data_IF_069106227003
#
_entry.id   IF_069106227003
#
_cell.length_a   1.000
_cell.length_b   1.000
_cell.length_c   1.000
_cell.angle_alpha   90.00
_cell.angle_beta   90.00
_cell.angle_gamma   90.00
#
_symmetry.space_group_name_H-M   'P 1'
#
loop_
_entity.id
_entity.type
_entity.pdbx_description
1 polymer ?
#
# COMPACT_ATOMS: atom_id res chain seq x y z
N UNK A 1 22.87 13.18 23.45
CA UNK A 1 21.73 13.47 22.19
C UNK A 1 20.89 13.57 21.54
N UNK A 2 20.04 15.16 21.20
CA UNK A 2 18.78 15.08 20.91
C UNK A 2 18.08 14.25 19.57
N UNK A 3 17.09 13.56 20.47
CA UNK A 3 16.45 12.68 19.33
C UNK A 3 16.23 12.95 18.06
N UNK A 4 15.93 12.55 16.98
CA UNK A 4 15.57 13.30 15.89
C UNK A 4 14.54 12.91 15.41
N UNK A 5 13.75 13.59 15.32
CA UNK A 5 12.20 13.66 14.85
C UNK A 5 11.77 13.54 13.60
N UNK A 6 11.09 12.10 13.41
CA UNK A 6 10.79 11.86 11.92
C UNK A 6 9.10 11.78 11.76
N UNK A 7 8.91 12.28 10.72
CA UNK A 7 7.23 12.37 10.82
C UNK A 7 7.46 11.64 9.46
N UNK A 8 5.92 10.27 9.39
CA UNK A 8 5.60 9.51 8.39
C UNK A 8 4.28 10.18 8.24
N UNK A 9 4.30 10.26 6.46
CA UNK A 9 3.20 11.05 6.14
C UNK A 9 2.60 9.46 4.99
N UNK A 10 1.44 9.36 5.64
CA UNK A 10 0.17 8.78 4.60
C UNK A 10 -0.81 8.31 4.66
N UNK A 11 -1.64 8.50 3.59
CA UNK A 11 -3.14 8.17 3.62
C UNK A 11 -3.91 7.17 3.08
N UNK A 12 -3.13 6.10 2.69
CA UNK A 12 -4.27 4.63 1.84
C UNK A 12 -3.67 3.68 2.62
N UNK A 13 -4.18 2.37 2.13
CA UNK A 13 -3.90 1.45 3.18
C UNK A 13 -2.51 0.90 2.65
N UNK A 14 -1.79 0.70 1.10
CA UNK A 14 -1.23 0.58 0.49
C UNK A 14 0.34 1.18 1.22
N UNK A 15 0.25 2.29 1.55
CA UNK A 15 1.33 3.01 1.76
C UNK A 15 1.44 3.14 3.38
N UNK A 16 0.10 2.53 4.43
CA UNK A 16 0.61 2.07 5.43
C UNK A 16 1.22 0.82 5.49
N UNK A 17 0.70 0.18 5.02
CA UNK A 17 1.49 -1.58 4.54
C UNK A 17 3.25 -1.17 4.67
N UNK A 18 3.96 -0.35 3.77
CA UNK A 18 4.68 -0.56 3.44
C UNK A 18 5.58 0.45 4.28
N UNK A 19 4.90 1.05 5.30
CA UNK A 19 5.40 2.20 6.16
C UNK A 19 5.39 1.53 7.03
N UNK A 20 5.13 0.69 7.82
CA UNK A 20 4.51 -0.04 8.92
C UNK A 20 6.40 -0.81 8.98
N UNK A 21 6.77 -1.61 8.66
CA UNK A 21 8.13 -1.87 9.42
C UNK A 21 9.10 -1.54 9.39
N UNK A 22 8.82 -0.11 7.85
CA UNK A 22 10.03 1.20 8.59
C UNK A 22 9.55 1.81 10.07
N UNK A 23 8.57 2.35 10.71
CA UNK A 23 8.47 3.14 11.59
C UNK A 23 8.36 1.99 12.64
N UNK A 24 8.19 0.24 12.63
CA UNK A 24 8.45 -0.27 14.19
C UNK A 24 10.41 -0.62 13.96
N UNK A 25 10.93 -0.54 13.09
CA UNK A 25 12.42 -0.43 13.08
C UNK A 25 12.96 0.88 13.72
N UNK A 26 12.56 2.13 13.20
CA UNK A 26 12.85 3.21 14.06
C UNK A 26 12.61 3.75 15.57
N UNK A 27 11.20 2.70 15.50
CA UNK A 27 10.66 2.76 17.19
C UNK A 27 11.47 1.87 17.85
N UNK A 28 12.63 0.99 17.47
CA UNK A 28 12.79 -0.08 18.19
C UNK A 28 14.27 1.11 18.63
N UNK A 29 14.54 1.99 18.12
CA UNK A 29 15.56 3.21 18.15
C UNK A 29 15.68 4.03 18.79
N UNK A 30 14.58 4.08 19.80
CA UNK A 30 13.78 5.35 20.45
C UNK A 30 14.77 6.58 21.23
N UNK A 31 15.71 5.79 21.56
CA UNK A 31 16.76 6.04 22.13
C UNK A 31 17.96 7.66 21.24
N UNK A 32 17.42 7.83 19.77
CA UNK A 32 17.98 8.09 18.78
C UNK A 32 16.90 9.09 18.14
N UNK A 33 15.45 8.54 17.73
CA UNK A 33 15.10 8.77 16.63
C UNK A 33 13.38 8.65 17.73
N UNK A 34 12.66 10.11 17.48
CA UNK A 34 11.22 9.99 18.21
C UNK A 34 10.12 10.41 16.69
N UNK A 35 9.90 9.26 16.41
CA UNK A 35 9.06 8.69 15.03
C UNK A 35 7.38 9.26 15.51
N UNK A 36 6.92 10.34 14.31
CA UNK A 36 5.82 10.49 14.37
C UNK A 36 5.02 10.06 13.38
N UNK A 37 3.45 9.68 13.48
CA UNK A 37 2.66 9.60 12.33
C UNK A 37 1.68 10.46 12.06
N UNK A 38 1.59 10.84 10.69
CA UNK A 38 0.52 11.56 10.24
C UNK A 38 -0.03 10.84 9.57
N UNK A 39 -1.88 11.16 9.22
CA UNK A 39 -2.88 10.19 8.73
C UNK A 39 -3.42 11.36 7.71
N UNK A 40 -3.93 10.95 6.36
CA UNK A 40 -4.71 11.72 5.53
C UNK A 40 -6.00 11.14 5.30
N UNK A 41 -5.75 10.17 5.47
CA UNK A 41 -7.03 8.81 6.11
C UNK A 41 -8.05 9.32 4.95
N UNK A 42 -7.28 8.95 3.29
CA UNK A 42 -8.11 8.86 2.25
C UNK A 42 -9.05 8.05 2.28
N UNK A 43 -9.11 6.57 2.54
CA UNK A 43 -9.63 5.62 2.97
C UNK A 43 -9.80 5.10 4.13
N UNK A 44 -10.64 5.43 5.16
CA UNK A 44 -10.49 5.29 6.40
C UNK A 44 -10.71 4.33 7.20
N UNK A 45 -11.54 3.15 6.21
CA UNK A 45 -12.00 1.97 7.35
C UNK A 45 -10.51 0.84 6.67
N UNK A 46 -10.75 1.32 5.87
CA UNK A 46 -9.00 0.03 5.36
C UNK A 46 -7.64 0.52 5.85
N UNK A 47 -7.70 1.89 5.74
CA UNK A 47 -6.38 2.18 6.94
C UNK A 47 -6.12 1.94 7.92
N UNK A 48 -7.71 1.96 9.36
CA UNK A 48 -7.31 1.81 10.83
C UNK A 48 -7.31 -0.03 10.43
N UNK A 49 -7.56 -0.43 9.49
CA UNK A 49 -7.49 -2.28 9.54
C UNK A 49 -6.04 -2.15 9.74
N UNK A 50 -5.47 -2.07 8.99
CA UNK A 50 -3.80 -1.81 8.62
C UNK A 50 -3.22 -1.35 9.79
N UNK A 51 -3.55 -0.42 10.13
CA UNK A 51 -3.02 0.26 11.48
C UNK A 51 -3.25 -0.73 12.72
N UNK A 52 -3.96 -1.19 13.09
CA UNK A 52 -4.65 -1.86 14.47
C UNK A 52 -3.88 -2.91 13.88
N UNK A 53 -3.66 -3.40 12.80
CA UNK A 53 -2.90 -4.80 12.87
C UNK A 53 -1.46 -4.74 13.30
N UNK A 54 -0.94 -3.74 12.38
CA UNK A 54 0.40 -3.27 12.75
C UNK A 54 0.51 -2.57 13.91
N UNK A 55 -0.40 -2.19 15.15
CA UNK A 55 -0.14 -1.71 16.22
C UNK A 55 0.41 -0.45 16.06
N UNK A 56 -0.46 0.52 14.71
CA UNK A 56 0.63 1.96 14.65
C UNK A 56 -0.68 2.37 14.65
N UNK A 57 -0.16 3.95 16.11
CA UNK A 57 -1.23 4.53 16.63
C UNK A 57 -1.22 6.01 15.77
N UNK A 58 -1.37 6.43 15.15
CA UNK A 58 -1.48 8.31 14.57
C UNK A 58 -1.31 8.97 15.54
N UNK A 59 -0.05 10.05 15.66
CA UNK A 59 -0.32 11.31 16.43
C UNK A 59 -0.57 12.70 15.83
N UNK A 60 -1.06 12.63 14.19
CA UNK A 60 -2.00 13.25 13.77
C UNK A 60 -2.74 12.48 12.89
N UNK A 61 -4.00 12.98 12.67
CA UNK A 61 -5.27 12.58 12.14
C UNK A 61 -5.93 14.09 11.14
N UNK A 62 -5.59 13.68 9.65
CA UNK A 62 -6.20 15.17 9.02
C UNK A 62 -7.71 14.51 8.36
N UNK A 63 -8.26 13.58 8.73
CA UNK A 63 -9.41 12.50 8.67
C UNK A 63 -10.11 13.88 6.68
N UNK A 64 -9.37 13.67 5.46
CA UNK A 64 -9.58 14.14 4.80
C UNK A 64 -10.61 13.58 3.89
N UNK A 65 -10.95 12.60 3.99
CA UNK A 65 -12.29 12.04 3.21
C UNK A 65 -13.39 12.59 3.48
N UNK A 66 -14.11 12.90 2.20
CA UNK A 66 -15.39 13.49 1.94
C UNK A 66 -16.14 12.74 0.69
N UNK A 67 -16.99 12.51 0.67
CA UNK A 67 -17.99 11.99 -0.57
C UNK A 67 -17.45 13.09 -1.83
N UNK A 68 -17.23 12.56 -2.86
CA UNK A 68 -17.14 12.96 -4.06
C UNK A 68 -16.25 13.93 -4.03
N UNK A 69 -15.37 13.99 -3.45
CA UNK A 69 -14.09 14.98 -3.53
C UNK A 69 -13.23 14.88 -4.60
N UNK A 70 -13.09 15.99 -5.31
CA UNK A 70 -11.62 16.04 -6.66
C UNK A 70 -10.14 16.00 -5.84
N UNK A 71 -9.40 15.72 -6.73
CA UNK A 71 -8.05 15.65 -7.20
C UNK A 71 -7.78 17.48 -6.47
N UNK A 72 -8.08 18.33 -6.51
CA UNK A 72 -7.88 19.46 -6.16
C UNK A 72 -7.96 20.06 -4.50
N UNK A 73 -9.38 19.27 -4.79
CA UNK A 73 -9.84 19.44 -2.79
C UNK A 73 -8.99 18.65 -1.70
N UNK A 74 -9.03 17.14 -2.38
CA UNK A 74 -7.94 16.41 -1.82
C UNK A 74 -6.19 17.25 -1.27
N UNK A 75 -5.97 17.74 -2.67
CA UNK A 75 -4.60 18.60 -2.72
C UNK A 75 -4.77 19.37 -1.54
N UNK A 76 -5.70 20.48 -2.05
CA UNK A 76 -6.13 22.32 -1.23
C UNK A 76 -6.22 21.56 0.47
N UNK A 77 -6.80 20.71 0.59
CA UNK A 77 -7.11 20.26 2.18
C UNK A 77 -5.82 19.65 2.56
N UNK A 78 -4.83 18.82 1.96
CA UNK A 78 -4.09 18.11 2.22
C UNK A 78 -3.17 19.25 2.91
N UNK A 79 -2.61 20.20 1.79
CA UNK A 79 -1.81 21.09 2.44
C UNK A 79 -1.62 21.73 3.18
N UNK A 80 -2.90 22.10 3.64
CA UNK A 80 -3.27 22.86 4.88
C UNK A 80 -3.17 22.52 6.05
N UNK A 81 -3.68 21.21 6.00
CA UNK A 81 -3.64 20.22 6.86
C UNK A 81 -2.46 19.91 7.59
N UNK A 82 -1.28 19.65 6.70
CA UNK A 82 -0.28 19.48 6.59
C UNK A 82 0.85 20.69 6.99
N UNK A 83 0.21 21.55 6.43
CA UNK A 83 0.91 23.29 7.11
C UNK A 83 0.75 23.02 8.49
N UNK A 84 -0.28 23.07 9.19
CA UNK A 84 -0.36 22.72 11.21
C UNK A 84 0.52 21.94 11.71
N UNK A 85 0.68 20.77 11.08
CA UNK A 85 1.01 19.42 11.34
C UNK A 85 2.56 19.84 11.23
N UNK A 86 3.17 20.40 10.54
CA UNK A 86 4.37 20.32 10.50
C UNK A 86 4.94 21.49 11.29
N UNK A 87 3.85 22.27 11.37
CA UNK A 87 4.30 23.39 11.96
C UNK A 87 4.41 23.57 13.82
N UNK A 88 3.29 22.27 14.24
CA UNK A 88 3.48 22.09 15.27
C UNK A 88 4.67 20.66 15.87
N UNK A 89 5.04 19.48 15.22
CA UNK A 89 6.09 18.32 15.17
C UNK A 89 7.26 19.05 14.68
N UNK A 90 7.29 19.66 13.79
CA UNK A 90 8.75 20.82 13.60
C UNK A 90 9.73 19.30 13.55
N UNK A 91 9.29 18.50 12.16
CA UNK A 91 10.43 17.14 12.25
C UNK A 91 11.84 17.28 11.51
N UNK A 92 12.32 16.69 11.91
CA UNK A 92 13.83 16.65 11.11
C UNK A 92 14.10 16.05 10.25
N UNK A 93 12.82 15.11 9.72
CA UNK A 93 12.99 14.59 8.15
C UNK A 93 11.32 14.21 8.32
N UNK A 94 11.15 14.39 7.13
CA UNK A 94 9.69 14.28 6.40
C UNK A 94 9.80 12.59 5.62
N UNK A 95 9.23 11.54 6.12
CA UNK A 95 8.92 10.02 5.42
C UNK A 95 7.69 9.73 4.52
N UNK A 96 7.80 10.44 2.86
CA UNK A 96 6.56 9.85 1.78
C UNK A 96 6.63 9.07 1.28
N UNK A 97 5.68 7.95 1.05
CA UNK A 97 5.74 6.57 0.23
C UNK A 97 5.10 6.57 -0.69
N UNK A 98 5.67 5.63 -2.10
CA UNK A 98 5.35 5.89 -3.22
C UNK A 98 4.77 6.92 -4.19
N UNK A 99 3.19 6.88 -4.58
CA UNK A 99 2.91 7.94 -5.85
C UNK A 99 1.70 8.80 -5.34
N UNK A 100 0.78 8.30 -4.15
CA UNK A 100 0.12 9.02 -4.20
C UNK A 100 -0.47 10.67 -4.05
N UNK A 101 -1.44 11.43 -4.36
CA UNK A 101 -1.54 12.60 -3.85
C UNK A 101 -1.15 13.13 -2.68
N UNK A 102 -1.47 12.36 -1.63
CA UNK A 102 -0.83 12.16 -0.37
C UNK A 102 0.56 12.24 -0.10
N UNK A 103 1.46 11.50 -0.76
CA UNK A 103 2.86 11.06 -1.28
C UNK A 103 3.19 12.73 -1.72
N UNK A 104 2.54 13.43 -2.92
CA UNK A 104 2.94 14.47 -3.04
C UNK A 104 2.84 15.69 -2.70
N UNK A 105 1.47 16.18 -1.94
CA UNK A 105 0.97 17.09 -0.84
C UNK A 105 2.24 17.40 0.23
N UNK A 106 2.52 15.91 0.65
CA UNK A 106 3.50 15.57 1.88
C UNK A 106 4.78 16.30 1.60
N UNK A 107 5.05 15.98 0.40
CA UNK A 107 6.32 16.22 -0.08
C UNK A 107 6.63 18.11 -0.36
N UNK A 108 5.14 18.32 -1.42
CA UNK A 108 5.40 19.94 -1.02
C UNK A 108 5.29 20.63 -0.19
N UNK A 109 4.48 20.55 1.01
CA UNK A 109 4.34 20.70 2.07
C UNK A 109 5.47 20.94 2.50
N UNK A 110 6.68 19.58 3.56
CA UNK A 110 7.50 19.45 3.89
C UNK A 110 8.74 20.63 2.84
N UNK A 111 9.10 20.55 1.60
CA UNK A 111 9.32 21.16 1.02
C UNK A 111 9.26 23.33 1.25
N UNK A 112 7.73 23.26 1.45
CA UNK A 112 7.72 24.61 1.70
C UNK A 112 8.22 25.22 2.96
N UNK A 113 8.34 24.35 3.82
CA UNK A 113 8.85 24.09 5.79
C UNK A 113 10.13 23.90 6.08
N UNK A 114 11.17 23.97 4.55
CA UNK A 114 12.24 23.57 3.97
C UNK A 114 13.17 22.49 5.37
N UNK A 115 12.02 21.35 5.27
CA UNK A 115 12.56 20.38 5.97
C UNK A 115 12.59 19.13 4.56
N UNK A 116 13.82 18.22 5.28
CA UNK A 116 14.38 17.19 4.24
C UNK A 116 13.21 16.17 4.10
N UNK A 117 13.50 15.66 2.72
CA UNK A 117 12.29 14.69 2.62
C UNK A 117 13.18 13.35 2.00
N UNK A 118 12.55 12.00 2.77
CA UNK A 118 12.80 11.14 2.33
C UNK A 118 11.32 10.18 1.40
N UNK A 119 11.90 9.94 0.30
CA UNK A 119 11.16 9.32 -0.18
C UNK A 119 11.27 7.78 -0.82
N UNK A 120 10.26 6.96 -0.23
CA UNK A 120 10.66 5.35 0.07
C UNK A 120 9.71 5.05 -1.52
N UNK A 121 10.42 3.92 -2.04
CA UNK A 121 10.03 3.41 -3.06
C UNK A 121 9.90 4.35 -4.20
N UNK A 122 10.88 5.43 -4.32
CA UNK A 122 11.21 6.27 -5.40
C UNK A 122 11.77 5.57 -6.67
N UNK A 123 11.74 6.42 -8.08
CA UNK A 123 11.81 5.88 -9.31
C UNK A 123 11.21 5.15 -9.53
N UNK A 124 10.20 4.74 -9.21
CA UNK A 124 9.32 3.85 -10.40
C UNK A 124 8.77 4.37 -11.64
N UNK A 125 8.86 4.33 -12.75
CA UNK A 125 7.99 5.11 -13.81
C UNK A 125 7.07 3.97 -14.86
N UNK A 126 6.15 4.26 -15.31
CA UNK A 126 5.48 4.06 -16.47
C UNK A 126 5.79 4.13 -17.51
N UNK A 127 6.25 5.30 -17.60
CA UNK A 127 6.86 6.31 -19.04
C UNK A 127 5.57 6.93 -19.35
N UNK A 128 4.67 6.97 -19.16
CA UNK A 128 3.43 7.65 -19.52
C UNK A 128 2.71 8.70 -18.41
N UNK A 129 3.10 9.90 -18.34
CA UNK A 129 2.55 10.87 -17.45
C UNK A 129 0.66 10.69 -16.82
N UNK A 130 0.06 9.94 -17.96
CA UNK A 130 -1.28 9.93 -17.50
C UNK A 130 -1.96 8.56 -17.60
N UNK A 131 -0.59 7.66 -17.04
CA UNK A 131 -1.03 6.21 -16.93
C UNK A 131 -0.38 5.74 -15.95
N UNK A 132 -0.45 5.28 -15.04
CA UNK A 132 -1.68 5.74 -14.07
C UNK A 132 -1.62 6.67 -13.97
N UNK A 133 -3.14 7.77 -13.70
CA UNK A 133 -3.58 9.17 -13.45
C UNK A 133 -4.15 9.01 -12.06
N UNK A 134 -3.17 9.57 -11.17
CA UNK A 134 -2.50 10.85 -11.10
C UNK A 134 -1.30 10.33 -11.01
N UNK A 135 -1.08 9.47 -11.09
CA UNK A 135 0.05 8.49 -10.05
C UNK A 135 1.17 8.64 -10.34
N UNK A 136 1.69 8.77 -11.95
CA UNK A 136 2.96 9.07 -12.48
C UNK A 136 3.04 10.40 -12.31
N UNK A 137 2.60 11.37 -12.64
CA UNK A 137 2.45 12.61 -12.02
C UNK A 137 2.90 13.09 -10.59
N UNK A 138 2.26 12.60 -9.71
CA UNK A 138 2.98 12.68 -8.43
C UNK A 138 4.08 11.75 -7.87
N UNK A 139 4.63 11.02 -8.55
CA UNK A 139 5.56 10.37 -8.17
C UNK A 139 6.79 11.15 -9.07
N UNK A 140 6.51 11.83 -9.66
CA UNK A 140 8.07 12.48 -10.57
C UNK A 140 8.24 13.98 -9.82
N UNK A 141 7.08 14.26 -9.32
CA UNK A 141 6.90 15.80 -9.04
C UNK A 141 7.70 15.39 -7.21
N UNK A 142 7.07 14.51 -6.12
CA UNK A 142 7.04 14.18 -5.05
C UNK A 142 9.68 12.70 -4.83
N UNK A 143 9.49 12.77 -6.62
CA UNK A 143 11.22 12.81 -6.69
C UNK A 143 11.96 13.93 -7.36
N UNK A 144 11.58 14.77 -7.24
CA UNK A 144 12.62 15.98 -7.67
C UNK A 144 12.05 17.02 -6.22
N UNK A 145 11.17 17.13 -5.31
CA UNK A 145 11.14 17.47 -4.31
C UNK A 145 11.91 16.99 -3.06
N UNK A 146 12.13 15.37 -3.34
CA UNK A 146 12.80 14.87 -2.12
C UNK A 146 14.40 14.94 -2.62
N UNK A 147 15.13 15.01 -0.79
CA UNK A 147 16.49 14.80 -0.67
C UNK A 147 16.86 13.18 -0.81
N UNK A 148 16.31 12.56 -0.29
CA UNK A 148 16.37 11.05 -0.09
C UNK A 148 15.97 10.23 -1.03
N UNK A 149 16.03 9.24 -1.57
CA UNK A 149 15.66 8.55 -2.64
C UNK A 149 15.81 7.26 -2.07
N UNK A 150 15.00 6.11 -1.82
CA UNK A 150 15.06 4.77 -1.37
C UNK A 150 14.22 3.70 -3.09
N UNK A 151 15.19 3.85 -3.52
CA UNK A 151 14.87 2.74 -5.00
C UNK A 151 14.43 1.52 -4.96
N UNK A 152 13.51 0.72 -4.88
CA UNK A 152 12.87 -0.57 -4.86
C UNK A 152 14.26 -1.20 -5.78
N UNK A 153 14.31 -1.04 -6.69
CA UNK A 153 15.35 -1.64 -7.82
C UNK A 153 15.69 -0.67 -8.43
N UNK A 154 17.35 -1.66 -9.07
CA UNK A 154 18.31 -0.87 -9.96
C UNK A 154 17.55 0.03 -11.14
N UNK A 155 16.44 -0.61 -11.39
CA UNK A 155 15.78 0.27 -12.97
C UNK A 155 15.36 1.48 -12.37
N UNK A 156 14.54 1.33 -11.29
CA UNK A 156 13.52 2.16 -10.69
C UNK A 156 15.22 3.54 -10.27
N UNK A 157 16.43 3.47 -9.67
CA UNK A 157 17.55 4.18 -9.84
C UNK A 157 17.60 4.91 -10.59
N UNK A 158 17.97 4.08 -11.67
CA UNK A 158 18.48 4.63 -13.69
C UNK A 158 17.32 5.51 -13.84
N UNK A 159 16.03 5.40 -13.73
CA UNK A 159 14.91 6.29 -13.88
C UNK A 159 15.06 7.64 -13.60
N UNK A 160 15.52 7.68 -11.76
CA UNK A 160 16.12 9.12 -11.13
C UNK A 160 16.88 9.30 -11.89
N UNK A 161 18.21 8.51 -11.84
CA UNK A 161 19.60 9.32 -12.17
C UNK A 161 19.16 9.97 -13.77
N UNK A 162 18.55 9.30 -15.09
CA UNK A 162 18.30 9.69 -16.23
C UNK A 162 17.04 11.03 -16.50
N UNK A 163 17.01 11.60 -14.93
CA UNK A 163 15.57 12.69 -14.46
C UNK A 163 16.46 13.71 -14.20
N UNK A 164 17.48 13.59 -14.18
CA UNK A 164 18.52 14.50 -13.60
C UNK A 164 18.95 14.24 -11.96
N UNK A 165 18.56 13.55 -11.48
CA UNK A 165 18.86 13.21 -9.71
C UNK A 165 19.95 12.79 -9.38
N UNK A 166 20.60 12.79 -9.06
CA UNK A 166 22.11 11.96 -9.13
C UNK A 166 22.80 12.37 -7.76
N UNK A 167 21.89 12.75 -6.96
CA UNK A 167 22.47 12.20 -5.11
C UNK A 167 21.40 11.78 -4.35
N UNK A 168 22.29 11.30 -3.48
CA UNK A 168 21.42 10.28 -2.21
C UNK A 168 20.24 9.07 -2.78
N UNK A 169 20.65 8.28 -3.35
CA UNK A 169 19.61 7.31 -4.47
C UNK A 169 20.68 6.09 -3.86
N UNK A 170 19.56 4.99 -3.05
CA UNK A 170 19.97 3.66 -2.51
C UNK A 170 19.28 2.88 -3.31
N UNK A 171 19.71 1.63 -3.67
CA UNK A 171 18.61 0.42 -3.78
C UNK A 171 18.16 -0.40 -2.53
N UNK A 172 17.34 -0.17 -2.49
CA UNK A 172 16.77 -1.38 -0.99
C UNK A 172 15.86 -2.01 -0.86
N UNK A 173 14.90 -2.54 -2.41
CA UNK A 173 14.22 -3.32 -2.46
C UNK A 173 12.99 -2.61 -1.92
N UNK A 174 12.01 -3.34 -1.66
CA UNK A 174 10.50 -3.08 -1.25
C UNK A 174 9.99 -3.59 0.06
N UNK A 175 9.96 -2.38 1.24
CA UNK A 175 9.17 -2.95 2.35
C UNK A 175 8.05 -3.25 2.31
N UNK A 176 7.15 -3.59 1.43
CA UNK A 176 5.94 -4.51 1.13
C UNK A 176 6.60 -6.33 1.60
N UNK A 177 7.62 -6.48 1.35
CA UNK A 177 8.08 -8.26 1.70
C UNK A 177 8.22 -8.03 2.89
N UNK A 178 9.00 -6.69 3.24
CA UNK A 178 9.06 -6.80 4.83
C UNK A 178 7.77 -7.14 5.59
N UNK A 179 7.04 -6.14 5.35
CA UNK A 179 5.46 -6.06 5.55
C UNK A 179 5.05 -7.54 5.83
N UNK A 180 5.07 -8.04 4.56
CA UNK A 180 4.83 -9.70 4.22
C UNK A 180 5.28 -10.35 5.61
N UNK A 181 6.24 -10.59 6.13
CA UNK A 181 7.20 -11.29 6.76
C UNK A 181 6.75 -11.16 8.00
N UNK A 182 7.01 -9.72 8.56
CA UNK A 182 6.33 -9.07 10.11
C UNK A 182 4.51 -9.47 10.11
N UNK A 183 4.12 -9.34 8.86
CA UNK A 183 2.34 -9.79 9.11
C UNK A 183 2.45 -11.12 9.47
N UNK A 184 3.39 -11.94 8.86
CA UNK A 184 3.21 -13.67 9.05
C UNK A 184 3.81 -13.70 10.95
N UNK A 185 4.95 -12.98 11.08
CA UNK A 185 5.22 -13.30 12.72
C UNK A 185 4.14 -12.83 13.57
N UNK A 186 3.39 -11.42 12.96
CA UNK A 186 2.39 -10.92 13.59
C UNK A 186 1.02 -12.51 14.23
N UNK A 187 0.69 -13.21 12.86
CA UNK A 187 -0.05 -13.77 12.97
C UNK A 187 0.05 -15.37 13.65
N UNK A 188 1.43 -15.70 13.19
CA UNK A 188 2.11 -16.74 14.16
C UNK A 188 1.82 -16.59 15.67
N UNK A 189 2.42 -15.43 16.49
CA UNK A 189 2.76 -15.12 17.41
C UNK A 189 1.40 -14.70 18.66
N UNK A 190 -0.15 -14.39 17.79
CA UNK A 190 -0.59 -14.17 18.50
C UNK A 190 -2.57 -14.13 17.78
N UNK A 191 -2.41 -15.05 16.46
CA UNK A 191 -3.90 -15.04 16.21
C UNK A 191 -4.09 -16.43 15.10
N UNK A 192 -2.94 -17.39 15.20
CA UNK A 192 -2.73 -18.16 13.95
C UNK A 192 -3.92 -19.07 14.23
N UNK A 193 -4.71 -19.29 15.43
CA UNK A 193 -6.16 -20.37 15.50
C UNK A 193 -7.21 -19.83 15.13
N UNK A 194 -7.13 -18.29 15.15
CA UNK A 194 -8.24 -17.23 14.77
C UNK A 194 -7.98 -17.23 12.97
N UNK A 195 -7.35 -17.07 12.47
CA UNK A 195 -6.78 -17.36 10.87
C UNK A 195 -7.32 -18.56 10.38
N UNK A 196 -6.86 -19.75 11.16
CA UNK A 196 -6.77 -21.08 10.99
C UNK A 196 -8.61 -21.81 10.93
N UNK A 197 -9.30 -20.93 11.77
CA UNK A 197 -10.82 -21.16 12.45
C UNK A 197 -11.78 -20.60 11.14
N UNK A 198 -11.01 -19.44 10.48
CA UNK A 198 -11.49 -18.47 8.97
C UNK A 198 -11.70 -19.52 8.27
N UNK A 199 -10.49 -19.96 7.86
CA UNK A 199 -10.40 -20.86 6.78
C UNK A 199 -10.52 -22.63 6.78
N UNK A 200 -11.49 -23.06 7.07
CA UNK A 200 -11.81 -23.83 7.66
C UNK A 200 -12.43 -24.97 6.92
N UNK A 201 -12.97 -24.48 6.26
CA UNK A 201 -13.59 -25.07 4.61
C UNK A 201 -12.62 -25.37 3.85
N UNK A 202 -11.58 -25.03 4.08
CA UNK A 202 -10.25 -25.48 2.86
C UNK A 202 -9.45 -27.05 3.26
N UNK A 203 -8.81 -27.50 2.33
CA UNK A 203 -8.62 -28.67 2.77
C UNK A 203 -6.93 -28.51 2.07
N UNK A 204 -6.08 -28.01 3.44
CA UNK A 204 -4.53 -28.06 3.83
C UNK A 204 -3.73 -28.66 3.36
N UNK A 205 -4.62 -29.92 3.30
CA UNK A 205 -3.71 -31.43 2.85
C UNK A 205 -3.85 -31.38 1.00
N UNK A 206 -4.42 -30.83 0.43
CA UNK A 206 -4.29 -30.47 -1.24
C UNK A 206 -3.32 -28.76 -1.31
N UNK A 207 -2.97 -28.59 -2.38
CA UNK A 207 -2.54 -27.27 -2.88
C UNK A 207 -3.50 -26.38 -2.71
N UNK A 208 -3.67 -25.60 -2.11
CA UNK A 208 -4.63 -24.18 -1.89
C UNK A 208 -3.79 -23.11 -3.01
N UNK A 209 -4.75 -22.59 -4.10
CA UNK A 209 -4.82 -21.34 -5.15
C UNK A 209 -5.09 -20.27 -4.66
N UNK A 210 -5.10 -19.41 -4.13
CA UNK A 210 -5.08 -17.72 -3.90
C UNK A 210 -5.18 -16.76 -5.09
N UNK A 211 -6.38 -16.43 -5.70
CA UNK A 211 -6.47 -16.07 -6.69
C UNK A 211 -7.47 -14.65 -6.42
N UNK A 212 -6.47 -13.73 -6.84
CA UNK A 212 -7.12 -12.04 -6.95
C UNK A 212 -7.12 -11.82 -8.45
N UNK A 213 -8.34 -11.27 -8.39
CA UNK A 213 -8.39 -10.49 -10.02
C UNK A 213 -9.62 -9.59 -10.17
N UNK A 214 -9.46 -8.16 -10.40
CA UNK A 214 -10.01 -7.22 -10.27
C UNK A 214 -9.75 -6.00 -11.37
N UNK A 215 -8.82 -5.85 -12.12
CA UNK A 215 -7.98 -5.07 -12.96
C UNK A 215 -9.08 -4.91 -14.42
N UNK A 216 -9.32 -3.93 -14.50
CA UNK A 216 -10.45 -3.23 -15.52
C UNK A 216 -9.95 -3.57 -17.13
N UNK A 217 -8.43 -3.33 -17.29
CA UNK A 217 -7.98 -3.23 -18.61
C UNK A 217 -8.75 -5.00 -18.83
N UNK A 218 -8.14 -6.13 -17.88
CA UNK A 218 -9.03 -7.56 -18.20
C UNK A 218 -10.32 -7.68 -18.02
N UNK A 219 -11.20 -6.67 -18.10
CA UNK A 219 -13.00 -7.02 -17.92
C UNK A 219 -13.44 -7.37 -19.54
N UNK A 220 -14.59 -8.38 -19.46
CA UNK A 220 -14.94 -8.68 -20.81
C UNK A 220 -13.88 -10.46 -21.15
N UNK A 221 -13.57 -10.56 -21.98
CA UNK A 221 -13.99 -11.87 -22.63
C UNK A 221 -12.22 -12.59 -21.72
N UNK A 222 -11.17 -11.33 -21.90
CA UNK A 222 -9.87 -11.65 -21.22
C UNK A 222 -10.47 -12.38 -19.72
N UNK A 223 -11.47 -11.72 -19.20
CA UNK A 223 -11.37 -12.06 -17.91
C UNK A 223 -12.48 -13.56 -17.75
N UNK A 224 -13.26 -13.60 -18.33
CA UNK A 224 -13.92 -14.57 -19.02
C UNK A 224 -12.87 -16.50 -19.27
N UNK A 225 -11.76 -15.69 -19.79
CA UNK A 225 -10.31 -16.80 -20.39
C UNK A 225 -10.39 -17.41 -18.85
N UNK A 226 -9.61 -16.41 -18.11
CA UNK A 226 -9.38 -16.58 -16.65
C UNK A 226 -10.11 -17.28 -15.77
N UNK A 227 -11.09 -17.15 -15.99
CA UNK A 227 -12.37 -17.80 -14.92
C UNK A 227 -12.23 -19.52 -16.05
N UNK A 228 -12.31 -19.64 -17.20
CA UNK A 228 -12.17 -20.87 -17.62
C UNK A 228 -11.04 -21.44 -17.26
N UNK A 229 -9.37 -21.02 -17.40
CA UNK A 229 -8.68 -21.45 -17.04
C UNK A 229 -8.48 -21.84 -15.30
N UNK A 230 -9.28 -20.88 -14.54
CA UNK A 230 -9.44 -21.36 -13.42
C UNK A 230 -10.36 -22.87 -13.54
N UNK A 231 -11.34 -22.53 -13.79
CA UNK A 231 -12.17 -24.02 -14.24
C UNK A 231 -11.71 -25.51 -14.92
N UNK A 232 -10.81 -25.62 -15.19
CA UNK A 232 -9.96 -26.38 -16.38
C UNK A 232 -8.86 -26.70 -15.26
N UNK A 233 -8.38 -25.92 -14.46
CA UNK A 233 -7.06 -26.40 -13.57
C UNK A 233 -7.69 -27.42 -12.37
N UNK A 234 -9.41 -26.95 -12.03
CA UNK A 234 -9.57 -27.91 -11.00
C UNK A 234 -10.40 -29.05 -11.27
N UNK A 235 -10.53 -29.10 -12.81
CA UNK A 235 -11.09 -30.04 -12.99
C UNK A 235 -10.29 -31.33 -13.20
N UNK A 236 -8.78 -30.34 -13.94
CA UNK A 236 -7.79 -31.82 -14.19
C UNK A 236 -6.53 -32.45 -13.24
N UNK A 237 -6.72 -31.18 -12.10
CA UNK A 237 -5.84 -31.86 -10.66
C UNK A 237 -6.99 -31.86 -9.47
N UNK A 238 -6.95 -33.15 -9.40
CA UNK A 238 -7.50 -33.54 -7.92
C UNK A 238 -7.30 -32.94 -6.57
N UNK A 239 -5.97 -32.36 -6.82
CA UNK A 239 -5.34 -32.25 -5.26
C UNK A 239 -5.39 -30.51 -5.37
N UNK A 240 -6.13 -29.91 -6.31
CA UNK A 240 -6.02 -28.43 -6.04
C UNK A 240 -7.20 -28.07 -5.90
N UNK A 241 -7.49 -26.89 -4.68
CA UNK A 241 -8.26 -26.36 -4.27
C UNK A 241 -8.03 -24.73 -4.32
N UNK A 242 -8.78 -23.79 -5.51
CA UNK A 242 -8.90 -22.63 -5.01
C UNK A 242 -9.71 -21.83 -4.20
N UNK A 243 -9.00 -20.41 -3.27
CA UNK A 243 -9.69 -19.59 -2.84
C UNK A 243 -9.67 -18.45 -3.89
N UNK A 244 -11.19 -17.69 -4.27
CA UNK A 244 -11.18 -16.76 -4.42
C UNK A 244 -11.98 -15.45 -3.81
N UNK A 245 -10.85 -14.68 -3.00
CA UNK A 245 -12.01 -13.14 -2.72
C UNK A 245 -12.44 -12.83 -4.17
N UNK A 246 -13.29 -12.50 -3.72
CA UNK A 246 -14.32 -12.10 -5.11
C UNK A 246 -14.77 -10.53 -5.40
N UNK A 247 -13.90 -9.38 -5.71
CA UNK A 247 -14.37 -8.13 -5.71
C UNK A 247 -15.47 -7.61 -6.17
N UNK A 248 -16.21 -6.71 -5.24
CA UNK A 248 -17.50 -6.46 -5.58
C UNK A 248 -17.80 -5.77 -6.74
N UNK A 249 -17.11 -5.29 -7.52
CA UNK A 249 -17.59 -4.67 -8.96
C UNK A 249 -18.34 -5.94 -9.64
N UNK A 250 -19.40 -5.46 -10.16
CA UNK A 250 -20.09 -6.26 -11.09
C UNK A 250 -19.71 -7.21 -12.37
N UNK A 251 -18.93 -6.21 -12.89
CA UNK A 251 -18.13 -6.79 -13.91
C UNK A 251 -17.14 -8.07 -13.22
N UNK A 252 -17.02 -7.83 -12.04
CA UNK A 252 -15.79 -9.32 -11.73
C UNK A 252 -16.82 -10.27 -11.11
N UNK A 253 -17.92 -9.82 -10.28
CA UNK A 253 -18.75 -10.77 -9.60
C UNK A 253 -19.84 -11.64 -10.39
N UNK A 254 -20.10 -11.14 -11.21
CA UNK A 254 -20.98 -11.68 -12.15
C UNK A 254 -20.43 -12.89 -12.98
N UNK A 255 -19.79 -12.72 -13.77
CA UNK A 255 -18.78 -13.65 -14.55
C UNK A 255 -17.65 -14.68 -13.82
N UNK A 256 -17.50 -14.43 -12.58
CA UNK A 256 -17.05 -15.27 -11.60
C UNK A 256 -18.13 -16.08 -11.28
N UNK A 257 -18.70 -15.44 -10.49
CA UNK A 257 -20.20 -16.26 -10.04
C UNK A 257 -20.95 -17.01 -11.39
N UNK A 258 -21.18 -17.04 -12.28
CA UNK A 258 -21.45 -17.89 -13.70
C UNK A 258 -20.52 -18.91 -13.73
N UNK A 259 -19.25 -18.31 -14.10
CA UNK A 259 -18.51 -19.68 -14.65
C UNK A 259 -17.71 -20.47 -13.71
N UNK A 260 -17.76 -19.67 -12.24
CA UNK A 260 -16.59 -20.67 -11.32
C UNK A 260 -17.48 -21.16 -10.14
N UNK A 261 -19.24 -20.29 -10.00
CA UNK A 261 -20.10 -20.74 -8.90
C UNK A 261 -20.50 -22.25 -9.03
N UNK A 262 -20.36 -23.07 -7.36
CA UNK A 262 -20.96 -24.05 -7.40
C UNK A 262 -20.27 -25.18 -7.91
N UNK A 263 -18.75 -25.02 -8.32
CA UNK A 263 -17.63 -25.80 -8.68
C UNK A 263 -17.38 -26.70 -7.33
N UNK A 264 -17.17 -27.89 -7.21
CA UNK A 264 -16.67 -28.08 -6.03
C UNK A 264 -14.75 -28.04 -6.24
N UNK A 265 -14.39 -27.61 -4.86
CA UNK A 265 -13.26 -27.30 -4.45
C UNK A 265 -12.78 -25.79 -5.27
N UNK A 266 -13.83 -24.77 -5.63
CA UNK A 266 -14.00 -23.50 -5.76
C UNK A 266 -14.32 -23.00 -4.93
N UNK A 267 -13.82 -22.04 -4.00
CA UNK A 267 -14.61 -21.16 -2.96
C UNK A 267 -14.49 -19.67 -2.78
N UNK A 268 -15.39 -19.64 -3.58
CA UNK A 268 -15.66 -17.93 -3.86
C UNK A 268 -16.18 -17.41 -2.55
N UNK A 269 -15.55 -15.98 -2.21
CA UNK A 269 -15.36 -15.80 -0.60
C UNK A 269 -15.92 -14.15 -1.06
N UNK A 270 -16.56 -13.66 -0.02
CA UNK A 270 -16.30 -11.93 -0.34
C UNK A 270 -14.73 -11.65 0.28
N UNK A 271 -14.65 -10.30 -0.15
CA UNK A 271 -13.40 -9.72 -0.02
C UNK A 271 -13.02 -9.65 1.57
N UNK A 272 -11.93 -10.09 1.92
CA UNK A 272 -11.47 -10.27 3.03
C UNK A 272 -10.48 -8.79 3.50
N UNK A 273 -9.83 -8.34 4.58
CA UNK A 273 -9.08 -7.58 5.59
C UNK A 273 -7.58 -8.31 4.67
N UNK A 274 -6.33 -6.81 5.35
CA UNK A 274 -5.36 -7.48 4.98
C UNK A 274 -4.66 -8.69 6.16
N UNK A 275 -5.29 -9.13 7.13
CA UNK A 275 -4.56 -10.18 8.19
C UNK A 275 -4.88 -11.15 7.25
N UNK A 276 -6.21 -11.57 6.99
CA UNK A 276 -6.87 -12.75 5.97
C UNK A 276 -6.11 -12.77 4.78
#
# INVERSE_FOLDING_TARGET
>A
MRRRKLLFIFGTRPEAIKMAPLIRQFRKKSDRFNVLICVTAQHREMLDQVLNFFELTPDYDLNLMKPSQSLFDVTAEGLKGLERVLHHAEPDTVFIQGDTTTAFVGALAAYYKKRPIAHIEAGLRSGDRNSPYPEEANRILAGHLSDFHFAPTVRAKQNLLREGIQKNIWVVGNTVIDALFLGLDIIESHHEDDYRGFFRFLDFGRKVILVTGHRRESFGGPFEHICEALRELVSNYKDVEIVYPVHLNPNVREPVNRLLGGINRVHLIEPIDYPH
#
